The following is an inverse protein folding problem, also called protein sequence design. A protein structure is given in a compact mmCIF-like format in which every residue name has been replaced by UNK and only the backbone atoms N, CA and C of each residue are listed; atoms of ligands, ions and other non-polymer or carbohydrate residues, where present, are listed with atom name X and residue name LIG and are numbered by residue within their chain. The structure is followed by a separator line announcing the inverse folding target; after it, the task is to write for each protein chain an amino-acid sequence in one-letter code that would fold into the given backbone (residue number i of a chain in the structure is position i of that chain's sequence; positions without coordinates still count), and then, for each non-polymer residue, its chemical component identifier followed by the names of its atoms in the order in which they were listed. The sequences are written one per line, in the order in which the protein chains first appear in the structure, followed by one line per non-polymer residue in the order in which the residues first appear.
data_IF_968078390118
#
_entry.id   IF_968078390118
#
_cell.length_a   1.000
_cell.length_b   1.000
_cell.length_c   1.000
_cell.angle_alpha   90.00
_cell.angle_beta   90.00
_cell.angle_gamma   90.00
#
_symmetry.space_group_name_H-M   'P 1'
#
loop_
_entity.id
_entity.type
_entity.pdbx_description
1 polymer ?
#
# COMPACT_ATOMS: atom_id res chain seq x y z
N UNK A 1 16.15 -26.04 9.93
CA UNK A 1 15.17 -25.41 10.92
C UNK A 1 14.99 -25.32 12.29
N UNK A 2 15.52 -24.66 13.07
CA UNK A 2 15.58 -24.68 14.81
C UNK A 2 14.33 -24.58 15.43
N UNK A 3 13.80 -25.73 16.48
CA UNK A 3 12.06 -25.55 17.01
C UNK A 3 12.79 -24.33 18.08
N UNK A 4 12.01 -23.48 18.35
CA UNK A 4 11.55 -22.34 19.12
C UNK A 4 11.00 -22.69 20.47
N UNK A 5 9.78 -23.00 19.90
CA UNK A 5 8.57 -23.54 20.95
C UNK A 5 7.89 -24.86 20.28
N UNK A 6 7.64 -25.93 21.27
CA UNK A 6 6.39 -27.37 21.07
C UNK A 6 5.92 -27.16 21.90
N UNK A 7 4.52 -26.49 21.73
CA UNK A 7 3.10 -26.92 22.45
C UNK A 7 2.36 -27.68 22.29
N UNK A 8 2.58 -29.24 22.80
CA UNK A 8 1.95 -30.46 22.48
C UNK A 8 0.86 -30.49 22.98
N UNK A 9 0.31 -29.66 23.76
CA UNK A 9 -1.08 -29.30 24.08
C UNK A 9 -2.37 -29.04 23.00
N UNK A 10 -1.42 -28.18 22.17
CA UNK A 10 -2.60 -27.52 21.07
C UNK A 10 -2.14 -27.63 19.76
N UNK A 11 -0.82 -28.23 19.75
CA UNK A 11 -0.19 -29.15 18.40
C UNK A 11 0.69 -27.97 17.57
N UNK A 12 0.80 -26.78 18.54
CA UNK A 12 1.38 -25.94 17.95
C UNK A 12 2.93 -25.55 17.77
N UNK A 13 3.79 -25.78 16.58
CA UNK A 13 5.29 -25.42 16.64
C UNK A 13 5.54 -24.72 16.18
N UNK A 14 6.39 -23.25 17.11
CA UNK A 14 7.25 -22.35 16.34
C UNK A 14 8.93 -23.05 15.90
N UNK A 15 9.55 -22.67 14.48
CA UNK A 15 10.34 -23.02 13.82
C UNK A 15 11.07 -21.85 13.26
N UNK A 16 12.38 -21.66 13.42
CA UNK A 16 13.35 -21.17 12.96
C UNK A 16 13.34 -21.39 11.18
N UNK A 17 13.49 -20.87 10.12
CA UNK A 17 13.63 -21.78 8.88
C UNK A 17 14.93 -20.57 8.25
N UNK A 18 16.16 -20.68 8.59
CA UNK A 18 17.18 -19.82 8.20
C UNK A 18 17.23 -19.63 6.61
N UNK A 19 16.89 -20.66 6.08
CA UNK A 19 17.19 -21.12 5.05
C UNK A 19 15.96 -19.85 3.75
N UNK A 20 14.95 -19.53 4.02
CA UNK A 20 13.95 -18.79 4.16
C UNK A 20 13.79 -18.12 4.75
N UNK A 21 14.62 -17.24 5.83
CA UNK A 21 14.89 -16.42 6.37
C UNK A 21 13.65 -15.84 6.93
N UNK A 22 12.56 -16.96 7.52
CA UNK A 22 11.21 -16.49 8.22
C UNK A 22 11.19 -17.80 9.46
N UNK A 23 10.68 -17.31 10.70
CA UNK A 23 9.92 -18.17 12.01
C UNK A 23 8.52 -18.83 11.00
N UNK A 24 8.03 -19.68 11.03
CA UNK A 24 6.97 -20.91 11.01
C UNK A 24 6.02 -20.92 12.21
N UNK A 25 4.96 -21.04 11.73
CA UNK A 25 4.35 -21.48 12.87
C UNK A 25 3.37 -22.31 12.72
N UNK A 26 3.96 -23.95 12.70
CA UNK A 26 3.10 -24.89 12.50
C UNK A 26 1.90 -25.37 13.14
N UNK A 27 0.50 -25.51 12.76
CA UNK A 27 -0.30 -26.13 13.64
C UNK A 27 -0.31 -27.60 12.69
N UNK A 28 -0.13 -28.97 13.99
CA UNK A 28 -0.60 -30.00 13.18
C UNK A 28 0.39 -30.57 11.60
N UNK A 29 1.81 -29.71 12.05
CA UNK A 29 2.39 -29.93 10.64
C UNK A 29 2.38 -29.11 8.97
N UNK A 30 1.09 -28.39 9.72
CA UNK A 30 1.48 -27.08 8.54
C UNK A 30 1.68 -25.89 9.01
N UNK A 31 1.86 -25.14 8.30
CA UNK A 31 1.89 -23.87 8.60
C UNK A 31 1.20 -22.91 8.31
N UNK A 32 0.97 -22.46 9.13
CA UNK A 32 -0.41 -21.42 9.77
C UNK A 32 0.24 -19.95 10.51
N UNK A 33 1.28 -20.03 10.36
CA UNK A 33 1.90 -18.88 9.89
C UNK A 33 3.16 -18.30 10.11
N UNK A 34 3.64 -17.17 9.27
CA UNK A 34 4.87 -16.88 9.46
C UNK A 34 5.59 -15.43 9.86
N UNK A 35 6.50 -14.98 9.84
CA UNK A 35 7.91 -13.82 10.40
C UNK A 35 8.86 -13.63 9.78
N UNK A 36 9.38 -13.04 8.64
CA UNK A 36 10.11 -13.28 8.12
C UNK A 36 11.40 -12.18 8.89
N UNK A 37 12.34 -12.68 8.97
CA UNK A 37 13.72 -11.67 9.32
C UNK A 37 14.90 -11.38 8.69
N UNK A 38 15.34 -10.66 8.61
CA UNK A 38 17.36 -10.84 8.46
C UNK A 38 18.34 -10.71 9.41
N UNK A 39 19.40 -11.26 9.05
CA UNK A 39 20.45 -10.79 9.99
C UNK A 39 21.15 -9.72 9.64
N UNK A 40 21.67 -8.63 10.04
CA UNK A 40 22.50 -7.78 9.54
C UNK A 40 23.59 -7.61 11.36
N UNK A 41 24.77 -7.92 10.73
CA UNK A 41 25.74 -8.14 11.91
C UNK A 41 25.31 -9.38 12.84
N UNK A 42 25.18 -8.46 13.88
CA UNK A 42 24.77 -9.31 15.62
C UNK A 42 23.38 -8.86 15.59
N UNK A 43 21.97 -8.37 14.96
CA UNK A 43 20.98 -7.93 15.02
C UNK A 43 19.73 -9.19 14.48
N UNK A 44 18.82 -8.72 14.39
CA UNK A 44 17.67 -9.37 13.72
C UNK A 44 16.98 -8.55 13.37
N UNK A 45 16.64 -7.90 12.19
CA UNK A 45 15.49 -7.36 11.65
C UNK A 45 14.40 -7.98 11.18
N UNK A 46 13.27 -7.87 12.10
CA UNK A 46 11.50 -8.47 11.66
C UNK A 46 11.06 -7.28 10.51
N UNK A 47 10.54 -7.98 9.72
CA UNK A 47 9.88 -7.74 8.73
C UNK A 47 8.75 -7.78 8.26
N UNK A 48 7.64 -8.83 8.28
CA UNK A 48 6.27 -9.02 8.25
C UNK A 48 5.68 -10.34 8.98
N UNK A 49 4.39 -9.93 9.86
CA UNK A 49 3.81 -11.54 10.35
C UNK A 49 2.74 -11.55 9.31
N UNK A 50 2.57 -12.77 8.84
CA UNK A 50 1.44 -13.46 8.58
C UNK A 50 0.82 -14.37 9.41
N UNK A 51 -0.70 -14.69 9.25
CA UNK A 51 -1.53 -15.88 9.39
C UNK A 51 -2.53 -16.30 8.42
N UNK A 52 -2.71 -17.90 8.07
CA UNK A 52 -3.18 -18.43 6.85
C UNK A 52 -4.56 -17.67 7.39
N UNK A 53 -5.49 -17.33 5.64
CA UNK A 53 -6.97 -16.82 6.15
C UNK A 53 -7.55 -17.60 7.20
N UNK A 54 -8.05 -18.50 6.89
CA UNK A 54 -8.64 -19.80 7.54
C UNK A 54 -8.61 -19.73 9.72
N UNK A 55 -6.80 -18.86 9.63
CA UNK A 55 -6.70 -19.23 11.43
C UNK A 55 -6.43 -18.17 12.02
N UNK A 56 -7.28 -17.27 11.16
CA UNK A 56 -6.57 -16.08 11.58
C UNK A 56 -7.84 -15.52 13.17
N UNK A 57 -7.71 -14.43 13.73
CA UNK A 57 -8.44 -14.35 15.15
C UNK A 57 -7.93 -15.15 16.20
N UNK A 58 -7.58 -16.49 16.08
CA UNK A 58 -7.40 -17.15 17.16
C UNK A 58 -5.69 -16.70 18.36
N UNK A 59 -5.44 -15.91 17.64
CA UNK A 59 -4.01 -15.23 18.57
C UNK A 59 -3.23 -16.03 18.48
N UNK A 60 -2.51 -16.85 16.56
CA UNK A 60 -1.71 -17.11 16.29
C UNK A 60 -0.78 -16.18 16.19
N UNK A 61 -0.60 -15.20 15.77
CA UNK A 61 -0.03 -14.03 15.65
C UNK A 61 1.15 -13.66 16.63
N UNK A 62 -0.10 -13.51 18.21
CA UNK A 62 0.47 -13.01 19.16
C UNK A 62 1.55 -14.39 19.74
N UNK A 63 0.72 -15.81 19.75
CA UNK A 63 1.68 -16.54 19.92
C UNK A 63 3.36 -16.57 19.32
N UNK A 64 3.03 -16.50 18.00
CA UNK A 64 4.27 -16.72 17.01
C UNK A 64 5.41 -15.28 17.46
N UNK A 65 5.09 -13.98 17.62
CA UNK A 65 5.53 -12.91 17.89
C UNK A 65 6.06 -13.00 19.20
N UNK A 66 5.56 -13.84 20.71
CA UNK A 66 5.99 -13.95 21.75
C UNK A 66 7.30 -14.98 21.78
N UNK A 67 7.09 -16.42 21.34
CA UNK A 67 7.84 -17.16 21.04
C UNK A 67 9.46 -16.47 20.62
N UNK A 68 8.90 -15.86 19.41
CA UNK A 68 10.28 -15.38 18.73
C UNK A 68 11.03 -14.07 19.51
N UNK A 69 10.38 -12.91 20.26
CA UNK A 69 11.03 -12.29 20.90
C UNK A 69 11.44 -13.51 22.23
N UNK A 70 10.60 -14.23 22.57
CA UNK A 70 11.57 -14.91 24.17
C UNK A 70 12.90 -15.01 23.68
N UNK A 71 12.73 -15.93 22.36
CA UNK A 71 13.78 -16.69 21.86
C UNK A 71 15.17 -15.31 21.78
N UNK A 72 15.00 -14.35 21.24
CA UNK A 72 15.80 -13.20 21.05
C UNK A 72 16.46 -12.96 21.98
N UNK A 73 15.62 -12.54 23.11
CA UNK A 73 15.88 -11.87 24.42
C UNK A 73 16.94 -13.10 24.81
N UNK A 74 16.25 -14.04 24.76
CA UNK A 74 17.42 -15.31 25.44
C UNK A 74 18.28 -15.35 24.94
N UNK A 75 18.74 -15.38 23.74
CA UNK A 75 19.70 -15.43 22.75
C UNK A 75 20.72 -13.72 22.98
N UNK A 76 20.54 -12.65 23.90
CA UNK A 76 20.76 -11.79 23.45
C UNK A 76 20.87 -11.28 22.20
N UNK A 77 20.25 -10.97 21.07
CA UNK A 77 20.26 -10.56 19.79
C UNK A 77 18.91 -9.39 20.02
N UNK A 78 19.66 -8.59 19.35
CA UNK A 78 18.94 -7.50 19.52
C UNK A 78 17.75 -7.22 17.98
N UNK A 79 16.84 -6.65 17.86
CA UNK A 79 16.02 -6.38 16.99
C UNK A 79 15.31 -5.10 16.56
N UNK A 80 15.80 -4.82 15.32
CA UNK A 80 15.26 -3.82 14.41
C UNK A 80 13.96 -4.04 14.14
N UNK A 81 12.71 -3.62 14.55
CA UNK A 81 11.36 -4.04 14.27
C UNK A 81 11.04 -3.27 12.72
N UNK A 82 10.41 -3.54 11.76
CA UNK A 82 10.12 -3.03 10.78
C UNK A 82 8.67 -4.15 10.81
N UNK A 83 8.14 -4.65 11.67
CA UNK A 83 7.06 -5.38 11.24
C UNK A 83 6.08 -4.40 12.30
N UNK A 84 4.99 -3.50 11.44
CA UNK A 84 4.13 -3.33 12.59
C UNK A 84 2.90 -4.38 13.67
N UNK A 85 3.04 -5.81 13.09
CA UNK A 85 2.17 -6.63 13.68
C UNK A 85 2.67 -6.47 15.18
N UNK A 86 4.53 -6.54 14.88
CA UNK A 86 5.69 -6.63 16.35
C UNK A 86 5.29 -5.04 17.25
N UNK A 87 5.18 -4.02 16.51
CA UNK A 87 4.92 -2.91 17.13
C UNK A 87 4.07 -2.96 17.67
N UNK A 88 2.56 -3.27 17.51
CA UNK A 88 1.16 -3.41 18.15
C UNK A 88 1.27 -4.43 19.43
N UNK A 89 1.61 -5.67 19.19
CA UNK A 89 2.48 -6.38 20.16
C UNK A 89 3.25 -5.81 21.30
N UNK A 90 4.68 -5.00 20.92
CA UNK A 90 5.43 -4.07 21.91
C UNK A 90 4.12 -2.81 22.87
N UNK A 91 3.67 -2.50 22.30
CA UNK A 91 2.29 -1.42 22.72
C UNK A 91 1.61 -2.20 23.70
N UNK A 92 1.46 -3.39 23.73
CA UNK A 92 0.69 -4.14 24.97
C UNK A 92 1.63 -4.89 25.67
N UNK A 93 2.67 -4.78 25.21
CA UNK A 93 3.64 -5.64 25.90
C UNK A 93 4.98 -4.96 26.13
N UNK A 94 5.02 -4.07 26.95
CA UNK A 94 6.23 -3.06 27.41
C UNK A 94 7.22 -3.79 27.60
N UNK A 95 7.37 -4.87 28.41
CA UNK A 95 8.28 -5.38 28.52
C UNK A 95 9.26 -6.22 27.67
N UNK A 96 8.54 -6.12 26.25
CA UNK A 96 9.60 -6.95 25.16
C UNK A 96 10.34 -5.14 24.76
N UNK A 97 10.11 -4.55 24.93
CA UNK A 97 10.70 -3.32 24.20
C UNK A 97 12.16 -3.37 24.73
N UNK A 98 12.81 -4.40 25.28
CA UNK A 98 14.33 -3.99 25.95
C UNK A 98 14.79 -4.90 24.38
N UNK A 99 14.24 -5.57 24.01
CA UNK A 99 14.86 -5.92 22.47
C UNK A 99 15.41 -5.45 21.39
N UNK A 100 14.69 -4.45 21.57
CA UNK A 100 14.74 -3.42 20.30
C UNK A 100 16.39 -2.70 20.09
N UNK A 101 16.76 -2.59 19.30
CA UNK A 101 18.13 -1.60 19.18
C UNK A 101 17.84 -0.42 19.20
N UNK A 102 18.53 0.12 20.23
CA UNK A 102 18.06 1.40 20.97
C UNK A 102 19.05 2.20 19.25
N UNK A 103 19.72 1.97 18.87
CA UNK A 103 20.22 2.59 17.50
C UNK A 103 19.91 2.78 15.93
N UNK A 104 18.67 1.83 16.16
CA UNK A 104 18.18 1.36 15.08
C UNK A 104 16.11 1.46 15.42
N UNK A 105 15.73 2.71 15.47
CA UNK A 105 14.15 2.65 15.75
C UNK A 105 13.87 2.04 14.69
N UNK A 106 12.45 1.68 15.35
CA UNK A 106 11.65 1.03 14.19
C UNK A 106 11.06 2.04 13.10
N UNK A 107 10.66 1.70 11.56
CA UNK A 107 10.64 2.94 10.33
C UNK A 107 9.67 3.91 11.45
N UNK A 108 10.00 5.45 10.68
CA UNK A 108 9.62 6.42 10.65
C UNK A 108 9.25 6.76 9.07
N UNK A 109 8.72 7.18 8.70
CA UNK A 109 8.37 7.05 7.25
C UNK A 109 9.49 8.26 6.68
N UNK A 110 10.10 7.60 5.53
CA UNK A 110 11.62 7.92 5.41
C UNK A 110 11.11 9.60 3.95
N UNK A 111 11.38 10.61 4.55
CA UNK A 111 11.27 11.29 3.59
C UNK A 111 12.85 11.49 2.55
N UNK A 112 12.34 11.14 2.07
CA UNK A 112 13.34 11.47 0.65
C UNK A 112 14.53 10.52 -0.03
N UNK A 113 14.16 10.22 -1.12
CA UNK A 113 15.78 10.14 -2.27
C UNK A 113 14.88 10.09 -3.74
N UNK A 114 15.74 9.82 -4.86
CA UNK A 114 15.92 11.09 -5.79
C UNK A 114 14.84 10.49 -7.00
N UNK A 115 14.54 11.77 -7.89
CA UNK A 115 14.15 11.26 -9.22
C UNK A 115 14.44 11.79 -10.14
N UNK A 116 14.33 10.86 -11.37
CA UNK A 116 15.28 11.28 -12.68
C UNK A 116 13.94 11.43 -13.71
N UNK A 117 13.94 13.04 -14.53
CA UNK A 117 13.01 12.67 -16.14
C UNK A 117 12.17 13.95 -15.65
N UNK A 118 12.14 14.83 -16.58
CA UNK A 118 11.33 15.70 -16.84
C UNK A 118 10.30 15.61 -17.97
N UNK A 119 9.15 15.67 -17.74
CA UNK A 119 8.66 16.53 -19.57
C UNK A 119 7.45 16.88 -19.26
N UNK A 120 6.92 18.17 -20.43
CA UNK A 120 6.41 19.48 -19.99
C UNK A 120 4.98 19.53 -20.82
N UNK A 121 4.17 19.65 -20.36
CA UNK A 121 2.45 20.21 -20.66
C UNK A 121 1.65 19.76 -21.85
N UNK A 122 0.69 19.34 -21.33
CA UNK A 122 -0.56 19.31 -22.39
C UNK A 122 -1.72 20.04 -21.47
N UNK A 123 -2.79 20.91 -21.87
CA UNK A 123 -3.81 21.62 -21.64
C UNK A 123 -5.30 21.22 -21.33
N UNK A 124 -5.50 19.40 -22.19
CA UNK A 124 -6.70 18.80 -22.11
C UNK A 124 -7.25 17.85 -21.14
N UNK A 125 -7.80 18.29 -20.08
CA UNK A 125 -8.42 18.08 -18.99
C UNK A 125 -7.80 17.18 -17.59
N UNK A 126 -8.56 17.61 -16.51
CA UNK A 126 -8.00 17.48 -15.27
C UNK A 126 -8.44 15.71 -15.11
N UNK A 127 -9.66 15.46 -15.42
CA UNK A 127 -9.87 14.01 -15.17
C UNK A 127 -8.73 12.58 -15.83
N UNK A 128 -8.49 12.64 -17.20
CA UNK A 128 -8.00 12.17 -17.94
C UNK A 128 -6.36 11.96 -17.85
N UNK A 129 -6.11 12.88 -17.03
CA UNK A 129 -4.65 13.59 -16.76
C UNK A 129 -4.54 12.66 -15.16
N UNK A 130 -5.30 12.52 -14.12
CA UNK A 130 -4.89 11.92 -13.20
C UNK A 130 -5.22 10.63 -12.94
N UNK A 131 -6.27 9.78 -14.24
CA UNK A 131 -6.32 8.61 -14.39
C UNK A 131 -5.01 8.09 -14.95
N UNK A 132 -4.40 8.61 -16.03
CA UNK A 132 -2.24 8.31 -16.25
C UNK A 132 -1.87 8.81 -15.20
N UNK A 133 -1.67 9.15 -14.58
CA UNK A 133 -0.94 9.62 -13.48
C UNK A 133 -0.91 8.41 -12.46
N UNK A 134 -2.41 8.55 -11.74
CA UNK A 134 -2.23 7.20 -11.31
C UNK A 134 -2.21 5.90 -11.37
N UNK A 135 -2.05 5.66 -13.15
CA UNK A 135 -1.73 4.26 -14.14
C UNK A 135 -0.17 4.59 -13.92
N UNK A 136 0.56 5.10 -14.02
CA UNK A 136 1.94 5.54 -13.90
C UNK A 136 2.62 5.56 -12.64
N UNK A 137 2.30 5.49 -11.31
CA UNK A 137 2.11 5.24 -10.19
C UNK A 137 2.41 3.72 -10.02
N UNK A 138 1.04 3.09 -10.63
CA UNK A 138 0.94 1.55 -10.60
C UNK A 138 2.19 0.63 -10.92
N UNK A 139 2.37 1.13 -12.72
CA UNK A 139 3.54 0.98 -13.62
C UNK A 139 5.03 0.88 -12.10
N UNK A 140 5.23 1.65 -11.78
CA UNK A 140 6.56 1.91 -11.18
C UNK A 140 6.34 0.97 -9.73
N UNK A 141 5.20 0.95 -9.33
CA UNK A 141 5.25 0.15 -8.10
C UNK A 141 5.36 -1.58 -8.75
N UNK A 142 4.60 -1.75 -10.13
CA UNK A 142 4.75 -3.39 -10.47
C UNK A 142 6.15 -3.50 -10.90
N UNK A 143 6.69 -2.80 -11.68
CA UNK A 143 7.81 -2.41 -12.06
C UNK A 143 8.99 -2.71 -10.91
N UNK A 144 9.08 -2.55 -9.42
CA UNK A 144 9.82 -2.16 -8.44
C UNK A 144 9.71 -3.42 -7.77
N UNK A 145 8.44 -4.46 -8.03
CA UNK A 145 7.83 -5.50 -7.63
C UNK A 145 8.47 -6.61 -8.16
N UNK A 146 9.29 -6.69 -9.40
CA UNK A 146 9.66 -7.62 -10.30
C UNK A 146 11.04 -7.50 -10.42
N UNK A 147 11.88 -6.13 -9.61
CA UNK A 147 13.15 -6.56 -10.15
C UNK A 147 14.43 -6.86 -8.89
N UNK A 148 14.58 -7.94 -9.99
CA UNK A 148 15.40 -9.01 -9.28
C UNK A 148 16.84 -8.44 -8.71
N UNK A 149 17.12 -7.66 -8.59
CA UNK A 149 18.34 -6.98 -7.54
C UNK A 149 17.82 -6.30 -6.63
N UNK A 150 16.28 -6.41 -6.18
CA UNK A 150 16.06 -5.87 -4.94
C UNK A 150 15.69 -7.11 -4.26
N UNK A 151 15.86 -6.83 -2.68
CA UNK A 151 16.42 -7.78 -1.65
C UNK A 151 14.39 -8.19 -1.87
N UNK A 152 14.30 -10.14 -1.25
CA UNK A 152 12.97 -10.64 -1.67
C UNK A 152 12.23 -9.70 -0.49
N UNK A 153 12.72 -8.95 0.49
CA UNK A 153 11.82 -8.34 1.16
C UNK A 153 11.10 -6.90 0.64
N UNK A 154 12.17 -6.16 0.14
CA UNK A 154 11.73 -4.83 -0.31
C UNK A 154 11.09 -5.03 -1.40
N UNK A 155 11.26 -6.32 -2.28
CA UNK A 155 9.93 -6.62 -3.08
C UNK A 155 8.64 -7.09 -2.69
N UNK A 156 8.80 -7.63 -1.90
CA UNK A 156 7.55 -8.08 -1.17
C UNK A 156 6.75 -6.52 -0.59
N UNK A 157 7.25 -5.61 0.22
CA UNK A 157 6.96 -4.33 0.24
C UNK A 157 6.38 -3.80 -0.49
N UNK A 158 7.32 -3.71 -2.06
CA UNK A 158 7.02 -2.77 -3.34
C UNK A 158 5.76 -3.87 -3.61
N UNK A 159 5.44 -5.02 -3.59
CA UNK A 159 4.20 -5.93 -3.94
C UNK A 159 3.02 -5.97 -3.04
N UNK A 160 3.30 -5.84 -2.10
CA UNK A 160 2.16 -4.69 -0.74
C UNK A 160 1.71 -3.82 -1.67
N UNK A 161 2.59 -2.87 -1.69
CA UNK A 161 1.90 -1.20 -1.69
C UNK A 161 1.48 -1.55 -3.42
N UNK A 162 2.17 -2.36 -3.78
CA UNK A 162 1.04 -2.34 -5.85
C UNK A 162 -0.08 -2.83 -5.48
N UNK A 163 -0.37 -3.41 -4.77
CA UNK A 163 -1.86 -4.84 -4.40
C UNK A 163 -2.74 -3.35 -3.61
N UNK A 164 -2.28 -2.88 -2.71
CA UNK A 164 -2.83 -2.03 -2.00
C UNK A 164 -3.60 -0.54 -2.64
N UNK A 165 -2.73 -0.12 -3.53
CA UNK A 165 -2.67 1.01 -4.37
C UNK A 165 -3.79 0.93 -5.06
N UNK A 166 -3.39 -0.66 -5.99
CA UNK A 166 -3.89 -0.81 -7.09
C UNK A 166 -5.88 -1.41 -6.66
N UNK A 167 -6.14 -1.86 -5.63
CA UNK A 167 -7.29 -2.13 -4.91
C UNK A 167 -8.15 -1.07 -4.82
N UNK A 168 -7.20 0.44 -4.50
CA UNK A 168 -7.83 1.24 -3.86
C UNK A 168 -8.61 2.08 -5.03
N UNK A 169 -7.24 1.90 -5.97
CA UNK A 169 -7.80 2.73 -7.58
C UNK A 169 -9.08 2.14 -7.86
N UNK A 170 -8.70 0.48 -7.97
CA UNK A 170 -9.87 -0.06 -8.85
C UNK A 170 -11.12 0.08 -7.91
N UNK A 171 -11.53 0.20 -6.44
CA UNK A 171 -12.67 0.41 -5.78
C UNK A 171 -13.15 1.65 -5.67
N UNK A 172 -12.27 3.05 -6.46
CA UNK A 172 -12.34 4.60 -6.31
C UNK A 172 -13.11 4.42 -8.13
N UNK A 173 -12.60 3.42 -8.86
CA UNK A 173 -13.41 3.47 -10.21
C UNK A 173 -14.42 2.81 -10.42
N UNK A 174 -14.62 1.91 -9.46
CA UNK A 174 -16.13 1.44 -9.57
C UNK A 174 -17.10 2.56 -8.54
N UNK A 175 -16.78 2.90 -7.96
CA UNK A 175 -17.32 4.13 -7.13
C UNK A 175 -17.57 5.25 -7.98
N UNK A 176 -17.07 6.21 -8.22
CA UNK A 176 -17.03 6.99 -9.10
C UNK A 176 -17.05 7.41 -10.45
N UNK A 177 -16.04 6.52 -11.24
CA UNK A 177 -16.33 6.66 -12.49
C UNK A 177 -17.14 5.84 -13.13
N UNK A 178 -17.55 4.38 -12.25
CA UNK A 178 -18.89 3.14 -13.13
C UNK A 178 -20.23 4.10 -12.87
N UNK A 179 -19.88 4.56 -11.43
CA UNK A 179 -21.16 5.12 -10.87
C UNK A 179 -21.67 6.45 -11.88
N UNK A 180 -20.96 7.52 -12.56
CA UNK A 180 -21.01 8.52 -13.33
C UNK A 180 -21.28 7.86 -14.77
N UNK A 181 -20.54 6.68 -15.58
CA UNK A 181 -20.98 6.76 -16.63
C UNK A 181 -22.10 5.75 -16.86
N UNK A 182 -22.53 5.39 -16.21
CA UNK A 182 -23.59 4.63 -16.26
C UNK A 182 -25.09 5.31 -16.86
N UNK A 183 -25.06 6.80 -16.93
CA UNK A 183 -25.73 7.30 -17.37
C UNK A 183 -25.95 7.75 -18.82
N UNK A 184 -24.48 7.96 -18.93
CA UNK A 184 -23.99 8.18 -20.10
C UNK A 184 -23.22 7.51 -21.15
N UNK A 185 -22.74 6.26 -20.99
CA UNK A 185 -21.56 5.29 -21.73
C UNK A 185 -21.41 3.78 -20.44
N UNK A 186 -23.52 3.49 -20.90
CA UNK A 186 -23.36 1.82 -20.07
C UNK A 186 -23.14 0.80 -20.63
N UNK A 187 -22.55 0.75 -22.28
CA UNK A 187 -22.04 0.07 -22.60
C UNK A 187 -19.99 -0.57 -22.71
N UNK A 188 -19.49 0.69 -22.19
CA UNK A 188 -18.45 1.06 -22.06
C UNK A 188 -18.30 0.33 -20.67
N UNK A 189 -18.99 1.12 -19.48
CA UNK A 189 -19.29 0.76 -18.51
C UNK A 189 -19.34 -0.25 -17.78
N UNK A 190 -20.08 -1.58 -18.64
CA UNK A 190 -20.37 -3.06 -18.51
C UNK A 190 -18.90 -3.56 -18.88
N UNK A 191 -18.01 -2.91 -19.48
CA UNK A 191 -17.17 -3.80 -20.09
C UNK A 191 -15.97 -3.35 -18.83
N UNK A 192 -16.01 -1.85 -18.93
CA UNK A 192 -15.15 -1.74 -17.56
C UNK A 192 -15.15 -2.32 -16.19
N UNK A 193 -16.65 -2.82 -15.69
CA UNK A 193 -17.20 -3.42 -14.62
C UNK A 193 -16.44 -4.68 -14.59
N UNK A 194 -16.52 -5.20 -15.84
CA UNK A 194 -15.87 -6.35 -16.21
C UNK A 194 -14.60 -7.08 -15.69
N UNK A 195 -13.90 -6.25 -16.77
CA UNK A 195 -12.24 -5.70 -16.75
C UNK A 195 -11.78 -5.67 -15.23
N UNK A 196 -12.57 -5.14 -14.33
CA UNK A 196 -12.45 -4.56 -13.03
C UNK A 196 -12.43 -5.53 -11.95
N UNK A 197 -13.37 -6.74 -12.37
CA UNK A 197 -13.36 -7.57 -11.46
C UNK A 197 -12.66 -8.62 -11.50
N UNK A 198 -12.26 -9.14 -13.20
CA UNK A 198 -10.94 -10.00 -12.99
C UNK A 198 -9.98 -9.19 -12.59
N UNK A 199 -9.06 -7.93 -12.64
CA UNK A 199 -8.38 -7.39 -12.53
C UNK A 199 -8.24 -7.38 -10.87
N UNK A 200 -9.72 -7.20 -9.72
CA UNK A 200 -9.24 -7.53 -8.35
C UNK A 200 -8.90 -8.89 -8.36
N UNK A 201 -9.32 -10.03 -9.20
CA UNK A 201 -8.93 -11.62 -9.06
C UNK A 201 -7.85 -11.51 -9.02
N UNK A 202 -7.05 -11.25 -9.85
CA UNK A 202 -5.46 -11.47 -10.22
C UNK A 202 -4.88 -10.67 -9.37
N UNK A 203 -5.04 -9.82 -8.32
CA UNK A 203 -4.38 -8.95 -7.68
C UNK A 203 -4.62 -10.51 -6.29
N UNK A 204 -5.78 -10.43 -6.36
CA UNK A 204 -5.97 -11.72 -5.22
C UNK A 204 -5.54 -12.74 -5.48
N UNK A 205 -5.20 -13.47 -6.79
CA UNK A 205 -4.06 -14.83 -6.95
C UNK A 205 -2.39 -14.35 -7.11
N UNK A 206 -2.37 -12.56 -7.26
CA UNK A 206 -1.35 -12.41 -7.02
C UNK A 206 -0.53 -12.35 -5.49
N UNK A 207 -1.57 -11.59 -4.80
CA UNK A 207 -0.45 -11.91 -3.17
C UNK A 207 -0.96 -13.27 -2.75
N UNK A 208 -1.68 -13.60 -2.99
CA UNK A 208 -1.76 -15.30 -2.51
C UNK A 208 -0.82 -15.97 -3.00
N UNK A 209 -0.26 -15.74 -3.68
CA UNK A 209 0.94 -16.57 -4.65
C UNK A 209 2.45 -15.72 -3.78
N UNK A 210 2.50 -14.69 -3.94
CA UNK A 210 3.82 -13.57 -2.92
C UNK A 210 3.83 -14.62 -1.44
N UNK A 211 2.40 -14.87 -0.94
CA UNK A 211 2.89 -14.77 0.52
C UNK A 211 2.37 -16.70 0.62
N UNK A 212 2.87 -17.29 -0.30
CA UNK A 212 2.79 -18.90 -0.30
C UNK A 212 0.92 -19.14 -0.02
N UNK A 213 0.33 -19.22 -0.09
CA UNK A 213 -1.09 -19.98 0.00
C UNK A 213 -1.05 -21.21 -0.94
N UNK A 214 -1.53 -22.10 -0.58
CA UNK A 214 -1.39 -23.73 -0.87
C UNK A 214 -2.43 -23.60 -2.11
N UNK A 215 -3.86 -22.90 -2.57
CA UNK A 215 -4.39 -22.78 -3.50
C UNK A 215 -3.58 -22.27 -5.01
N UNK A 216 -2.28 -21.54 -4.54
CA UNK A 216 -1.74 -20.52 -5.81
C UNK A 216 -0.43 -20.97 -6.25
N UNK A 217 -0.26 -22.23 -5.02
CA UNK A 217 1.78 -22.59 -4.89
C UNK A 217 2.58 -22.71 -6.40
N UNK A 218 1.56 -23.91 -7.29
CA UNK A 218 1.41 -24.31 -8.05
C UNK A 218 1.49 -23.54 -9.55
N UNK A 219 1.21 -22.02 -9.79
CA UNK A 219 1.70 -21.26 -10.41
C UNK A 219 2.99 -20.18 -10.52
N UNK A 220 3.42 -20.09 -11.62
CA UNK A 220 4.58 -19.46 -12.20
C UNK A 220 4.10 -17.91 -11.21
N UNK A 221 5.03 -17.29 -10.76
CA UNK A 221 5.55 -15.69 -10.18
C UNK A 221 5.87 -15.11 -11.54
N UNK A 222 6.07 -15.11 -12.27
CA UNK A 222 6.17 -14.29 -13.57
C UNK A 222 4.80 -14.45 -14.46
N UNK A 223 3.77 -15.70 -14.51
CA UNK A 223 2.64 -15.51 -15.15
C UNK A 223 1.58 -15.32 -14.17
N UNK A 224 1.86 -14.80 -13.26
CA UNK A 224 0.75 -14.09 -12.44
C UNK A 224 1.43 -12.92 -12.31
N UNK A 225 2.23 -12.02 -12.60
CA UNK A 225 2.59 -10.96 -12.66
C UNK A 225 2.22 -10.59 -14.28
N UNK A 226 2.53 -10.83 -15.12
CA UNK A 226 1.96 -10.92 -16.43
C UNK A 226 1.05 -10.75 -16.47
N UNK A 227 -0.26 -11.53 -15.95
CA UNK A 227 -0.95 -11.75 -15.95
C UNK A 227 -2.33 -10.61 -14.92
N UNK A 228 -1.28 -10.16 -14.29
CA UNK A 228 -1.71 -8.90 -13.40
C UNK A 228 -1.69 -7.46 -14.07
N UNK A 229 -0.55 -7.25 -14.76
CA UNK A 229 -0.02 -6.48 -15.71
C UNK A 229 -0.54 -5.88 -17.11
N UNK A 230 -1.38 -7.16 -17.93
CA UNK A 230 -2.13 -7.13 -18.86
C UNK A 230 -3.43 -6.68 -18.30
N UNK A 231 -3.83 -6.86 -16.91
CA UNK A 231 -5.75 -6.62 -16.55
C UNK A 231 -5.13 -4.96 -16.36
N UNK A 232 -4.16 -4.84 -15.76
CA UNK A 232 -4.01 -3.25 -15.19
C UNK A 232 -4.09 -2.38 -16.59
N UNK A 233 -3.29 -2.51 -17.90
CA UNK A 233 -3.10 -2.11 -19.02
C UNK A 233 -4.52 -2.16 -19.70
N UNK A 234 -5.14 -3.12 -19.56
CA UNK A 234 -6.94 -3.04 -20.17
C UNK A 234 -7.46 -2.43 -19.34
N UNK A 235 -7.38 -2.34 -17.99
CA UNK A 235 -8.06 -1.00 -16.83
C UNK A 235 -8.27 0.06 -17.52
N UNK A 236 -6.79 0.50 -17.58
CA UNK A 236 -6.00 2.07 -18.15
C UNK A 236 -6.86 2.12 -19.26
N UNK A 237 -6.93 1.37 -20.44
CA UNK A 237 -7.87 1.38 -21.56
C UNK A 237 -9.39 1.84 -21.70
N UNK A 238 -9.69 1.24 -20.76
CA UNK A 238 -11.17 1.06 -20.20
C UNK A 238 -11.27 2.59 -19.57
N UNK A 239 -10.80 2.66 -18.79
CA UNK A 239 -10.98 3.59 -17.99
C UNK A 239 -10.76 5.08 -18.49
N UNK A 240 -9.56 5.36 -19.62
CA UNK A 240 -9.78 6.08 -20.63
C UNK A 240 -10.62 6.61 -21.75
N UNK A 241 -11.37 5.27 -22.22
CA UNK A 241 -12.63 5.57 -23.08
C UNK A 241 -13.82 6.14 -22.09
N UNK A 242 -13.95 5.30 -21.16
CA UNK A 242 -14.88 5.92 -19.67
C UNK A 242 -14.97 7.31 -19.60
N UNK A 243 -13.76 7.39 -19.23
CA UNK A 243 -13.32 9.34 -18.98
C UNK A 243 -13.08 10.01 -19.89
N UNK A 244 -13.24 9.91 -21.08
CA UNK A 244 -13.59 10.29 -22.80
C UNK A 244 -14.70 10.45 -22.80
N UNK A 245 -15.95 9.53 -22.49
CA UNK A 245 -17.11 9.77 -23.07
C UNK A 245 -17.64 10.88 -21.72
N UNK A 246 -17.08 10.74 -20.26
CA UNK A 246 -17.79 11.38 -19.28
C UNK A 246 -17.10 13.41 -19.55
N UNK A 247 -16.24 13.44 -19.87
CA UNK A 247 -15.32 15.00 -20.73
C UNK A 247 -16.11 15.28 -21.66
N UNK A 248 -17.01 14.39 -22.55
CA UNK A 248 -18.16 14.24 -23.79
C UNK A 248 -19.43 15.65 -23.05
N UNK A 249 -19.81 14.52 -21.78
CA UNK A 249 -21.04 14.78 -21.63
C UNK A 249 -21.03 15.79 -20.44
N UNK A 250 -19.91 16.24 -19.62
CA UNK A 250 -19.92 17.33 -18.36
C UNK A 250 -18.74 18.05 -19.09
N UNK A 251 -19.36 19.65 -18.08
CA UNK A 251 -18.91 20.49 -18.83
C UNK A 251 -17.17 20.18 -17.52
N UNK A 252 -16.08 21.38 -17.79
CA UNK A 252 -15.24 21.72 -17.65
C UNK A 252 -15.21 21.89 -15.79
N UNK A 253 -16.09 21.75 -15.30
CA UNK A 253 -16.51 22.04 -14.08
C UNK A 253 -16.53 20.48 -13.45
N UNK A 254 -17.73 20.14 -14.26
CA UNK A 254 -18.13 18.81 -13.89
C UNK A 254 -17.20 17.46 -14.01
N UNK A 255 -15.94 17.30 -14.82
CA UNK A 255 -14.99 17.08 -15.14
C UNK A 255 -14.14 17.39 -13.85
N UNK A 256 -13.70 18.35 -13.40
CA UNK A 256 -12.85 18.54 -12.20
C UNK A 256 -13.33 18.21 -10.88
N UNK A 257 -14.81 18.01 -10.65
CA UNK A 257 -15.09 17.72 -9.67
C UNK A 257 -14.60 16.28 -9.98
N UNK A 258 -15.16 15.12 -10.84
CA UNK A 258 -15.21 14.06 -10.62
C UNK A 258 -13.48 13.15 -10.48
N UNK A 259 -12.71 14.16 -11.29
CA UNK A 259 -11.69 13.67 -10.70
C UNK A 259 -11.08 14.13 -9.23
N UNK A 260 -11.68 15.27 -8.53
CA UNK A 260 -11.60 15.28 -6.90
C UNK A 260 -12.29 14.73 -6.35
N UNK A 261 -13.15 14.20 -6.70
CA UNK A 261 -14.50 12.69 -5.80
C UNK A 261 -13.31 11.44 -6.28
N UNK A 262 -12.86 11.36 -7.64
CA UNK A 262 -11.82 10.55 -7.51
C UNK A 262 -10.74 10.32 -6.66
N UNK A 263 -9.73 11.17 -6.48
CA UNK A 263 -8.77 10.93 -5.81
C UNK A 263 -8.65 10.96 -4.66
N UNK A 264 -9.73 11.80 -4.08
CA UNK A 264 -10.41 11.22 -2.65
C UNK A 264 -10.82 10.14 -1.85
N UNK A 265 -11.48 9.54 -3.08
CA UNK A 265 -12.31 8.51 -2.94
C UNK A 265 -11.01 7.07 -3.06
N UNK A 266 -9.57 7.21 -3.72
CA UNK A 266 -8.54 6.24 -3.63
C UNK A 266 -8.42 6.17 -2.40
N UNK A 267 -8.23 6.96 -1.85
CA UNK A 267 -6.97 6.96 -0.01
C UNK A 267 -8.52 6.34 0.98
N UNK A 268 -9.68 6.53 0.37
CA UNK A 268 -10.81 6.04 1.65
C UNK A 268 -11.29 4.68 1.11
N UNK A 269 -10.56 4.62 0.27
CA UNK A 269 -11.08 3.38 -0.52
C UNK A 269 -10.33 1.76 -0.16
N UNK A 270 -11.08 0.59 0.23
CA UNK A 270 -10.35 -0.66 0.43
C UNK A 270 -9.20 -0.76 -0.13
N UNK A 271 -8.29 -1.63 0.45
CA UNK A 271 -6.72 -1.78 0.52
C UNK A 271 -6.62 -3.58 0.08
N UNK A 272 -7.36 -3.81 -0.38
CA UNK A 272 -7.15 -5.32 -0.39
C UNK A 272 -8.72 -5.31 -1.62
N UNK A 273 -8.53 -6.32 -2.88
CA UNK A 273 -9.17 -6.59 -3.70
C UNK A 273 -10.46 -7.28 -3.32
N UNK A 274 -12.23 -7.17 -3.56
CA UNK A 274 -13.35 -7.67 -2.81
C UNK A 274 -13.90 -8.55 -4.23
N UNK A 275 -13.60 -9.58 -5.25
CA UNK A 275 -13.66 -9.86 -6.49
C UNK A 275 -15.45 -9.95 -6.48
N UNK A 276 -15.67 -10.60 -5.68
CA UNK A 276 -17.23 -11.29 -5.14
C UNK A 276 -18.20 -10.29 -4.59
N UNK A 277 -17.79 -9.14 -4.44
CA UNK A 277 -18.97 -7.72 -3.61
C UNK A 277 -19.10 -7.45 -4.22
N UNK A 278 -20.83 -6.94 -4.41
CA UNK A 278 -21.33 -5.89 -5.64
C UNK A 278 -19.90 -4.50 -5.74
N UNK A 279 -20.19 -4.42 -7.47
CA UNK A 279 -19.06 -3.33 -7.08
C UNK A 279 -20.16 -2.02 -7.54
N UNK A 280 -21.22 -2.00 -7.92
CA UNK A 280 -22.11 -0.59 -8.43
C UNK A 280 -23.40 -0.84 -7.64
N UNK A 281 -23.25 0.77 -7.87
CA UNK A 281 -24.98 1.08 -7.09
C UNK A 281 -24.92 1.48 -5.51
N UNK A 282 -25.75 1.97 -4.68
CA UNK A 282 -25.62 1.56 -3.46
C UNK A 282 -25.38 0.95 -2.91
N UNK A 283 -25.67 -0.40 -2.73
CA UNK A 283 -25.12 -2.02 -2.44
C UNK A 283 -23.68 -2.04 -2.04
N UNK A 284 -23.01 -2.09 -3.76
CA UNK A 284 -21.63 -1.56 -3.63
C UNK A 284 -21.12 -0.63 -2.85
N UNK A 285 -21.09 1.01 -2.69
CA UNK A 285 -20.88 2.06 -1.70
C UNK A 285 -21.08 1.44 -0.56
N UNK A 286 -21.79 0.83 0.09
CA UNK A 286 -21.92 0.29 1.44
C UNK A 286 -20.96 -1.06 1.35
N UNK A 287 -20.99 -1.88 0.53
CA UNK A 287 -20.12 -2.83 0.56
C UNK A 287 -17.95 -2.24 0.80
N UNK A 288 -18.16 -1.46 -0.21
CA UNK A 288 -16.63 -0.66 -0.02
C UNK A 288 -16.38 0.03 1.60
N UNK A 289 -17.19 0.63 1.77
CA UNK A 289 -17.42 0.94 3.49
C UNK A 289 -16.85 0.18 4.55
N UNK A 290 -17.77 -0.81 4.31
CA UNK A 290 -17.54 -2.23 5.34
C UNK A 290 -16.20 -2.54 5.61
N UNK A 291 -16.14 -2.83 3.84
CA UNK A 291 -14.70 -3.09 3.41
C UNK A 291 -13.34 -2.84 3.93
N UNK A 292 -13.52 -1.41 3.75
CA UNK A 292 -12.23 -0.35 4.26
C UNK A 292 -12.32 -0.56 6.09
N UNK A 293 -13.32 -0.47 6.44
CA UNK A 293 -13.33 -0.95 7.68
C UNK A 293 -12.67 -1.95 8.25
N UNK A 294 -12.68 -3.24 7.67
CA UNK A 294 -11.94 -4.62 8.02
C UNK A 294 -11.20 -4.88 7.56
N UNK A 295 -10.54 -4.17 5.85
CA UNK A 295 -8.90 -3.81 5.82
C UNK A 295 -8.42 -2.79 6.68
N UNK A 296 -8.60 -1.97 7.00
CA UNK A 296 -7.92 -1.33 7.83
C UNK A 296 -7.59 -1.94 9.60
N UNK A 297 -8.37 -2.50 9.50
CA UNK A 297 -7.97 -3.98 10.94
C UNK A 297 -7.39 -4.54 10.68
N UNK A 298 -7.44 -5.08 9.08
CA UNK A 298 -6.28 -6.51 8.72
C UNK A 298 -5.14 -5.38 8.39
N UNK A 299 -4.99 -4.84 7.94
CA UNK A 299 -3.53 -3.96 7.42
C UNK A 299 -2.73 -3.54 9.02
N UNK A 300 -3.55 -2.95 9.96
CA UNK A 300 -3.17 -2.79 10.83
C UNK A 300 -2.44 -3.86 11.75
N UNK A 301 -3.34 -5.68 11.67
CA UNK A 301 -2.73 -6.65 12.02
C UNK A 301 -1.66 -7.08 11.16
N UNK A 302 -1.81 -7.17 9.93
CA UNK A 302 -0.27 -7.74 9.08
C UNK A 302 0.69 -6.82 9.49
N UNK A 303 0.74 -5.31 9.50
CA UNK A 303 1.86 -4.63 9.58
C UNK A 303 2.06 -4.40 7.79
N UNK A 304 0.94 -4.01 7.21
CA UNK A 304 1.64 -3.70 5.80
C UNK A 304 1.87 -2.12 6.31
N UNK A 305 3.29 -1.58 5.55
CA UNK A 305 3.68 -0.64 5.60
C UNK A 305 3.11 0.18 4.48
N UNK A 306 1.46 0.21 4.21
CA UNK A 306 1.32 1.02 3.19
C UNK A 306 1.05 2.53 3.10
N UNK A 307 1.31 3.27 2.34
CA UNK A 307 0.98 4.73 2.04
C UNK A 307 0.34 5.42 2.78
N UNK A 308 1.06 6.27 4.23
CA UNK A 308 0.15 6.82 4.65
C UNK A 308 -0.78 8.08 3.90
N UNK A 309 -2.34 8.30 4.17
CA UNK A 309 -2.44 9.38 4.22
C UNK A 309 -2.19 10.88 3.69
N UNK A 310 -2.05 11.31 2.83
CA UNK A 310 -1.09 12.30 2.68
C UNK A 310 -1.92 13.49 3.53
N UNK A 311 -1.25 14.40 4.54
CA UNK A 311 -1.56 15.27 5.49
C UNK A 311 -2.23 16.14 5.09
N UNK A 312 -3.41 16.77 4.61
CA UNK A 312 -3.88 17.80 3.84
C UNK A 312 -3.58 19.13 5.32
N UNK A 313 -2.62 19.96 4.21
CA UNK A 313 -3.07 21.48 5.40
C UNK A 313 -4.05 21.87 4.73
N UNK A 314 -4.15 22.80 5.68
CA UNK A 314 -5.95 23.62 5.27
C UNK A 314 -5.81 25.17 4.68
N UNK A 315 -4.81 24.99 3.51
CA UNK A 315 -4.77 25.40 2.22
C UNK A 315 -5.37 25.04 1.14
N UNK A 316 -6.56 25.39 0.48
CA UNK A 316 -7.20 24.33 -0.53
C UNK A 316 -6.85 24.28 -2.23
N UNK A 317 -6.09 25.03 -2.65
CA UNK A 317 -5.53 25.70 -3.91
C UNK A 317 -4.51 25.24 -4.47
N UNK A 318 -3.56 25.12 -3.77
CA UNK A 318 -1.55 24.79 -4.37
C UNK A 318 -1.93 23.33 -4.02
N UNK A 319 -2.10 22.59 -2.93
CA UNK A 319 -1.64 20.75 -2.84
C UNK A 319 -2.40 20.21 -3.54
N UNK A 320 -3.87 20.56 -4.07
CA UNK A 320 -4.52 19.18 -4.80
C UNK A 320 -4.12 19.32 -6.62
N UNK A 321 -3.24 19.90 -6.52
CA UNK A 321 -2.53 20.36 -8.37
C UNK A 321 -0.99 19.75 -8.05
N UNK A 322 -0.24 19.60 -6.60
CA UNK A 322 0.63 19.40 -6.49
C UNK A 322 0.50 17.64 -6.52
N UNK A 323 -0.47 17.53 -5.54
CA UNK A 323 -1.10 15.91 -5.51
C UNK A 323 -1.08 14.99 -7.17
N UNK A 324 -2.19 15.66 -7.94
CA UNK A 324 -2.81 15.28 -8.96
C UNK A 324 -1.65 15.30 -10.18
N UNK A 325 -0.86 16.55 -10.43
CA UNK A 325 0.19 16.56 -11.01
C UNK A 325 1.57 16.41 -11.09
N UNK A 326 2.23 16.04 -9.87
CA UNK A 326 3.32 15.91 -9.21
C UNK A 326 4.33 17.27 -9.51
N UNK A 327 3.75 18.40 -9.28
CA UNK A 327 4.42 19.42 -9.50
C UNK A 327 4.92 19.59 -8.11
N UNK A 328 6.17 20.55 -7.59
CA UNK A 328 6.63 20.63 -6.14
C UNK A 328 6.28 22.20 -6.45
N UNK A 329 5.54 22.43 -5.04
CA UNK A 329 5.38 23.81 -4.54
C UNK A 329 6.78 24.67 -5.03
N UNK A 330 7.23 25.73 -5.68
CA UNK A 330 8.16 26.61 -5.43
C UNK A 330 7.37 28.13 -4.88
N UNK A 331 7.54 27.68 -3.54
CA UNK A 331 7.26 29.67 -2.78
C UNK A 331 7.68 29.30 -1.28
N UNK A 332 9.52 29.62 -1.65
CA UNK A 332 9.87 29.87 -0.34
C UNK A 332 10.02 31.40 0.10
N UNK A 333 9.08 31.93 1.12
CA UNK A 333 9.16 33.09 1.58
C UNK A 333 10.11 33.77 2.24
N UNK A 334 11.48 33.43 1.40
CA UNK A 334 12.63 34.76 1.93
C UNK A 334 13.25 34.87 0.85
N UNK A 335 12.92 36.16 0.40
CA UNK A 335 13.46 37.02 0.21
C UNK A 335 12.43 38.55 0.21
N UNK A 336 12.99 39.40 1.34
CA UNK A 336 12.68 40.58 1.66
C UNK A 336 13.81 41.51 0.48
N UNK A 337 13.28 42.10 -0.54
CA UNK A 337 13.84 42.86 -1.38
C UNK A 337 13.97 44.34 -0.13
N UNK A 338 15.67 44.54 -0.36
CA UNK A 338 16.01 45.44 0.52
C UNK A 338 15.39 46.80 -0.32
N UNK A 339 14.92 47.72 0.76
CA UNK A 339 14.72 49.31 0.08
C UNK A 339 16.28 49.57 0.98
N UNK A 340 16.78 50.67 -0.13
CA UNK A 340 17.78 51.05 -0.28
C UNK A 340 17.62 52.50 0.54
N UNK A 341 18.00 52.70 2.10
CA UNK A 341 18.28 53.90 2.71
C UNK A 341 19.73 54.68 2.59
N UNK A 342 19.65 55.41 1.54
CA UNK A 342 21.09 56.62 2.07
C UNK A 342 21.16 57.15 3.30
N UNK A 343 22.14 57.09 3.82
CA UNK A 343 22.85 57.90 5.22
C UNK A 343 22.53 59.63 4.95
N UNK A 344 21.45 60.07 5.61
CA UNK A 344 21.48 61.55 5.66
C UNK A 344 21.85 61.78 7.26
N UNK A 345 23.27 62.07 7.35
CA UNK A 345 23.89 63.09 8.60
C UNK A 345 22.79 64.41 8.75
N UNK A 346 22.46 64.48 9.63
CA UNK A 346 22.05 65.42 10.70
C UNK A 346 21.69 65.62 11.85
N UNK A 347 23.03 66.26 12.70
CA UNK A 347 23.59 66.98 13.72
C UNK A 347 22.94 66.67 15.04
N UNK A 348 24.34 67.50 15.57
CA UNK A 348 23.77 67.77 17.02
C UNK A 348 23.36 67.06 18.46
N UNK A 349 24.95 67.37 18.96
CA UNK A 349 25.17 67.67 20.73
C UNK A 349 25.85 65.56 21.00
#
# INVERSE_FOLDING_TARGET
MRTLVNDSEHDLVVVENDELRRYELLEAGTTVGTLDFRVLGSRRVLGHTEITEDQRGRGLATTLITAVLDDLIAAGVRVTNYCPAVERFLQGHPEYVVVLDPLHPPIQPRSGAPAGGKQQADHSAPLQQLVHAQHGRLRDLAARSQDPSMDGFDRRRSTDQFAAVAAQHAAAVADVLLTAARASSGEDAAVLLENLRQFEQALRVLKGRAYGDARFLDLSAAETWREAERLLAEHESWETKVVAGLEQVHGAEGTTELARALAIRQWSSPTRPHPNSPHAGVAGHIARQLWRIADSTWDELEGRGLPTEPMMPANEHSTLSHYLFGTTDDADPAAKPGTSHTPQDSRNR
#
